data_IF_460761911598
#
_entry.id   IF_460761911598
#
_cell.length_a   1.000
_cell.length_b   1.000
_cell.length_c   1.000
_cell.angle_alpha   90.00
_cell.angle_beta   90.00
_cell.angle_gamma   90.00
#
_symmetry.space_group_name_H-M   'P 1'
#
loop_
_entity.id
_entity.type
_entity.pdbx_description
1 polymer ?
#
# COMPACT_ATOMS: atom_id res chain seq x y z
N UNK A 1 1.22 -2.35 -30.34
CA UNK A 1 2.37 -3.40 -30.81
C UNK A 1 2.25 -4.58 -30.27
N UNK A 2 2.35 -5.48 -30.74
CA UNK A 2 2.07 -7.22 -30.25
C UNK A 2 3.39 -7.20 -28.84
N UNK A 3 4.69 -6.69 -28.78
CA UNK A 3 5.38 -7.04 -27.13
C UNK A 3 4.25 -6.47 -26.39
N UNK A 4 2.96 -5.26 -26.38
CA UNK A 4 2.63 -5.20 -24.75
C UNK A 4 1.44 -6.07 -24.66
N UNK A 5 1.44 -7.22 -25.74
CA UNK A 5 0.34 -8.16 -25.03
C UNK A 5 1.32 -9.24 -23.99
N UNK A 6 0.60 -9.51 -23.14
CA UNK A 6 1.02 -10.64 -22.15
C UNK A 6 -0.39 -12.07 -22.02
N UNK A 7 0.40 -12.67 -22.44
CA UNK A 7 -0.58 -14.36 -22.93
C UNK A 7 -0.88 -14.41 -20.78
N UNK A 8 -2.18 -14.76 -21.15
CA UNK A 8 -2.80 -15.06 -19.72
C UNK A 8 -2.62 -16.69 -19.78
N UNK A 9 -1.56 -17.33 -18.47
CA UNK A 9 -1.47 -18.52 -18.23
C UNK A 9 -2.57 -19.48 -17.83
N UNK A 10 -2.78 -20.35 -18.36
CA UNK A 10 -3.57 -21.67 -18.98
C UNK A 10 -4.22 -21.89 -17.49
N UNK A 11 -3.73 -21.72 -16.35
CA UNK A 11 -4.08 -21.50 -14.50
C UNK A 11 -4.93 -20.72 -14.04
N UNK A 12 -5.14 -20.11 -15.24
CA UNK A 12 -5.97 -18.65 -14.70
C UNK A 12 -7.45 -19.01 -15.77
N UNK A 13 -8.33 -18.82 -15.05
CA UNK A 13 -9.53 -19.79 -15.49
C UNK A 13 -10.50 -18.15 -15.95
N UNK A 14 -9.77 -17.30 -16.83
CA UNK A 14 -10.20 -16.16 -17.20
C UNK A 14 -11.80 -15.82 -17.70
N UNK A 15 -12.26 -16.83 -18.49
CA UNK A 15 -13.79 -17.30 -19.07
C UNK A 15 -14.67 -17.35 -17.94
N UNK A 16 -14.48 -17.72 -16.60
CA UNK A 16 -15.02 -18.08 -15.30
C UNK A 16 -14.91 -16.79 -14.34
N UNK A 17 -14.00 -16.37 -14.42
CA UNK A 17 -13.27 -15.21 -13.50
C UNK A 17 -13.01 -14.36 -14.20
N UNK A 18 -13.75 -13.50 -15.31
CA UNK A 18 -12.97 -12.33 -15.96
C UNK A 18 -12.38 -11.14 -14.89
N UNK A 19 -13.45 -11.17 -14.29
CA UNK A 19 -13.41 -9.64 -13.06
C UNK A 19 -12.14 -9.97 -12.37
N UNK A 20 -11.62 -10.70 -11.56
CA UNK A 20 -10.86 -11.49 -11.11
C UNK A 20 -9.67 -11.24 -11.57
N UNK A 21 -9.65 -11.70 -12.87
CA UNK A 21 -8.16 -11.26 -14.07
C UNK A 21 -7.86 -10.51 -14.20
N UNK A 22 -8.94 -9.70 -14.50
CA UNK A 22 -8.90 -7.89 -15.29
C UNK A 22 -8.15 -7.55 -13.95
N UNK A 23 -8.45 -7.74 -12.89
CA UNK A 23 -8.39 -6.82 -11.77
C UNK A 23 -6.38 -6.71 -11.50
N UNK A 24 -6.01 -7.74 -12.05
CA UNK A 24 -4.45 -8.62 -11.94
C UNK A 24 -3.70 -7.11 -12.34
N UNK A 25 -3.89 -6.66 -13.40
CA UNK A 25 -2.41 -5.90 -14.39
C UNK A 25 -2.48 -4.55 -13.56
N UNK A 26 -3.57 -3.80 -12.64
CA UNK A 26 -3.16 -3.16 -12.11
C UNK A 26 -3.40 -3.17 -10.14
N UNK A 27 -4.40 -3.71 -9.74
CA UNK A 27 -4.82 -3.62 -8.03
C UNK A 27 -4.21 -4.96 -7.69
N UNK A 28 -3.30 -5.91 -8.37
CA UNK A 28 -2.00 -6.66 -8.13
C UNK A 28 -0.96 -6.39 -8.07
N UNK A 29 -0.66 -6.13 -9.52
CA UNK A 29 0.76 -5.82 -9.84
C UNK A 29 1.45 -4.89 -9.41
N UNK A 30 0.47 -3.38 -9.44
CA UNK A 30 0.71 -2.48 -8.65
C UNK A 30 1.26 -2.44 -7.02
N UNK A 31 0.52 -3.05 -6.27
CA UNK A 31 1.41 -3.20 -5.58
C UNK A 31 2.06 -4.08 -4.80
N UNK A 32 2.65 -5.05 -5.66
CA UNK A 32 3.63 -5.82 -5.75
C UNK A 32 4.77 -4.49 -5.87
N UNK A 33 4.31 -4.12 -7.29
CA UNK A 33 5.72 -2.77 -7.39
C UNK A 33 5.97 -2.01 -6.50
N UNK A 34 5.52 -1.65 -5.75
CA UNK A 34 5.49 -1.08 -4.46
C UNK A 34 6.05 -1.50 -3.31
N UNK A 35 5.40 -3.00 -3.31
CA UNK A 35 6.19 -3.48 -1.83
C UNK A 35 7.92 -3.89 -2.17
N UNK A 36 8.23 -3.99 -3.74
CA UNK A 36 9.20 -4.15 -4.23
C UNK A 36 10.31 -2.73 -4.28
N UNK A 37 9.37 -1.71 -4.49
CA UNK A 37 10.16 -0.32 -4.81
C UNK A 37 10.45 0.14 -3.02
N UNK A 38 9.46 -0.13 -2.21
CA UNK A 38 9.85 0.42 -0.66
C UNK A 38 10.92 -0.79 -0.25
N UNK A 39 10.85 -2.18 -0.75
CA UNK A 39 11.91 -2.79 -0.27
C UNK A 39 11.18 -3.37 0.98
N UNK A 40 9.82 -3.62 1.48
CA UNK A 40 9.23 -4.10 1.90
C UNK A 40 9.65 -4.91 2.70
N UNK A 41 9.64 -5.26 3.83
CA UNK A 41 10.25 -6.78 4.46
C UNK A 41 9.16 -7.13 5.97
N UNK A 42 9.06 -8.42 6.20
CA UNK A 42 8.30 -8.72 7.20
C UNK A 42 8.95 -7.84 8.63
N UNK A 43 9.83 -7.07 8.66
CA UNK A 43 10.38 -6.89 10.15
C UNK A 43 9.33 -5.25 10.25
N UNK A 44 8.89 -4.66 8.72
CA UNK A 44 8.50 -3.55 8.41
C UNK A 44 6.96 -3.22 9.26
N UNK A 45 7.31 -2.06 10.08
CA UNK A 45 5.31 -1.80 9.78
C UNK A 45 5.19 -0.79 9.44
N UNK A 46 3.80 -1.11 8.79
CA UNK A 46 3.40 -0.32 6.70
C UNK A 46 2.13 0.29 7.06
N UNK A 47 2.25 1.71 7.43
CA UNK A 47 0.70 2.55 6.74
C UNK A 47 0.50 2.41 5.93
N UNK A 48 -1.06 2.44 5.07
CA UNK A 48 -1.33 2.04 4.45
C UNK A 48 -2.86 3.44 3.74
N UNK A 49 -2.64 4.72 3.31
CA UNK A 49 -3.59 5.36 3.15
C UNK A 49 -4.36 5.36 1.89
N UNK A 50 -5.58 5.64 1.98
CA UNK A 50 -7.04 4.90 1.88
C UNK A 50 -7.09 3.63 1.28
N UNK A 51 -6.73 3.08 2.40
CA UNK A 51 -6.51 1.60 2.84
C UNK A 51 -7.83 0.77 2.03
N UNK A 52 -9.09 1.78 2.82
CA UNK A 52 -10.60 0.71 1.96
C UNK A 52 -10.63 1.55 0.40
N UNK A 53 -9.87 2.25 -0.28
CA UNK A 53 -10.25 1.65 -1.75
C UNK A 53 -9.78 0.38 -2.79
N UNK A 54 -9.61 0.10 -3.84
CA UNK A 54 -9.23 -0.79 -4.75
C UNK A 54 -7.89 -1.39 -4.48
N UNK A 55 -7.04 -0.61 -4.79
CA UNK A 55 -5.50 -0.41 -4.61
C UNK A 55 -5.19 -0.61 -3.15
N UNK A 56 -5.85 0.03 -2.17
CA UNK A 56 -5.56 0.23 -0.57
C UNK A 56 -5.67 -1.37 -0.39
N UNK A 57 -6.95 -2.14 -0.30
CA UNK A 57 -7.39 -3.27 0.01
C UNK A 57 -6.17 -4.63 -0.56
N UNK A 58 -6.22 -4.25 -1.90
CA UNK A 58 -4.95 -5.12 -2.50
C UNK A 58 -3.82 -5.17 -1.64
N UNK A 59 -2.91 -3.62 -1.32
CA UNK A 59 -2.11 -3.89 -0.81
C UNK A 59 -1.62 -4.18 0.54
N UNK A 60 -3.05 -4.15 1.35
CA UNK A 60 -3.14 -4.86 2.76
C UNK A 60 -3.38 -6.59 2.70
N UNK A 61 -3.95 -7.01 1.63
CA UNK A 61 -4.07 -8.14 1.23
C UNK A 61 -2.19 -8.87 1.43
N UNK A 62 -1.91 -8.25 0.21
CA UNK A 62 -0.27 -8.29 -0.14
C UNK A 62 0.57 -8.60 1.15
N UNK A 63 0.81 -7.60 1.66
CA UNK A 63 1.10 -7.31 3.13
C UNK A 63 1.00 -8.20 3.83
N UNK A 64 -0.24 -8.40 4.21
CA UNK A 64 -0.84 -9.95 5.21
C UNK A 64 -0.22 -11.35 4.67
N UNK A 65 -0.29 -11.41 3.12
CA UNK A 65 0.26 -12.44 2.79
C UNK A 65 1.62 -12.75 2.73
N UNK A 66 2.52 -11.51 3.14
CA UNK A 66 4.04 -11.82 3.09
C UNK A 66 4.30 -11.84 4.75
N UNK A 67 3.21 -11.70 5.59
CA UNK A 67 3.46 -11.77 6.99
C UNK A 67 4.24 -10.00 7.40
N UNK A 68 3.34 -9.41 6.75
CA UNK A 68 4.00 -7.81 6.85
C UNK A 68 2.95 -7.05 7.62
N UNK A 69 3.29 -6.51 8.79
CA UNK A 69 1.98 -5.94 10.31
C UNK A 69 2.07 -4.36 9.26
N UNK A 70 0.56 -4.12 9.21
CA UNK A 70 -0.02 -3.11 8.40
C UNK A 70 -0.94 -2.62 9.22
N UNK A 71 -1.09 -1.26 9.27
CA UNK A 71 -1.95 -0.42 9.47
C UNK A 71 -2.68 0.78 8.62
N UNK A 72 -4.27 0.28 8.32
CA UNK A 72 -5.20 0.59 7.53
C UNK A 72 -5.38 2.03 7.85
N UNK A 73 -5.40 2.85 6.82
CA UNK A 73 -5.78 4.27 7.28
C UNK A 73 -6.79 4.82 6.56
N UNK A 74 -7.92 5.18 7.23
CA UNK A 74 -8.99 5.46 6.41
C UNK A 74 -10.03 6.24 7.38
N UNK A 75 -10.41 7.01 6.13
CA UNK A 75 -11.74 8.26 7.20
C UNK A 75 -12.66 7.52 6.78
N UNK A 76 -13.53 6.49 5.57
CA UNK A 76 -14.80 5.85 5.59
C UNK A 76 -14.90 4.74 7.10
N UNK A 77 -15.35 5.51 7.70
CA UNK A 77 -15.67 4.06 8.68
C UNK A 77 -16.22 2.68 8.45
N UNK A 78 -17.45 2.84 7.20
CA UNK A 78 -17.95 1.54 7.06
C UNK A 78 -16.94 0.56 6.18
N UNK A 79 -15.40 0.88 5.98
CA UNK A 79 -14.43 0.13 5.74
C UNK A 79 -13.80 -0.43 6.63
N UNK A 80 -14.03 -0.25 8.02
CA UNK A 80 -13.58 -0.80 9.16
C UNK A 80 -13.29 -1.95 8.63
N UNK A 81 -13.94 -3.05 8.77
CA UNK A 81 -14.82 -4.39 8.72
C UNK A 81 -13.72 -5.05 7.32
N UNK A 82 -13.99 -4.28 6.29
CA UNK A 82 -13.49 -4.50 5.38
C UNK A 82 -11.78 -5.08 5.40
N UNK A 83 -11.03 -3.64 5.71
CA UNK A 83 -10.05 -3.79 6.29
C UNK A 83 -9.06 -4.47 6.97
N UNK A 84 -9.52 -4.69 8.43
CA UNK A 84 -9.61 -6.06 9.41
C UNK A 84 -9.48 -7.41 9.02
N UNK A 85 -10.62 -7.65 7.88
CA UNK A 85 -10.63 -9.03 7.45
C UNK A 85 -9.71 -9.11 6.93
N UNK A 86 -9.49 -8.27 6.09
CA UNK A 86 -8.08 -8.44 4.70
C UNK A 86 -6.73 -8.85 5.08
N UNK A 87 -6.55 -8.40 6.49
CA UNK A 87 -5.47 -8.65 7.25
C UNK A 87 -4.84 -7.72 8.22
N UNK A 88 -5.52 -6.11 7.77
CA UNK A 88 -5.12 -4.99 8.46
C UNK A 88 -4.66 -5.14 9.94
N UNK A 89 -3.78 -5.19 10.74
CA UNK A 89 -3.32 -5.24 11.91
C UNK A 89 -3.92 -4.29 12.69
N UNK A 90 -4.52 -3.21 12.86
CA UNK A 90 -5.22 -1.70 12.83
C UNK A 90 -5.49 -1.45 12.09
N UNK A 91 -6.65 -0.14 12.37
CA UNK A 91 -7.61 0.49 11.64
C UNK A 91 -7.58 1.94 12.16
N UNK A 92 -7.03 2.64 11.71
CA UNK A 92 -7.50 3.75 12.29
C UNK A 92 -7.85 5.09 11.15
N UNK A 93 -8.79 6.17 11.73
CA UNK A 93 -9.18 7.72 11.02
C UNK A 93 -8.77 8.69 11.09
N UNK A 94 -7.88 9.27 9.91
CA UNK A 94 -6.87 10.41 10.40
C UNK A 94 -7.86 11.51 10.79
N UNK A 95 -9.01 11.49 11.35
CA UNK A 95 -9.94 12.42 11.35
C UNK A 95 -9.96 12.69 13.08
N UNK A 96 -9.75 11.47 13.71
CA UNK A 96 -9.76 11.14 15.01
C UNK A 96 -8.58 12.10 16.07
N UNK A 97 -8.72 12.16 17.17
CA UNK A 97 -7.80 13.36 18.39
C UNK A 97 -6.20 12.04 18.55
N UNK A 98 -6.96 10.91 18.90
CA UNK A 98 -5.78 9.66 19.42
C UNK A 98 -4.99 9.53 18.06
N UNK A 99 -5.35 9.54 16.71
CA UNK A 99 -5.01 9.14 15.64
C UNK A 99 -2.92 9.17 15.71
N UNK A 100 -2.35 10.18 16.20
CA UNK A 100 -1.18 10.07 16.45
C UNK A 100 -0.84 9.33 17.52
N UNK A 101 -1.27 9.16 18.93
CA UNK A 101 -1.02 8.54 19.98
C UNK A 101 -1.29 6.99 19.44
N UNK A 102 -2.39 6.76 18.40
CA UNK A 102 -2.53 5.58 18.34
C UNK A 102 -1.25 4.77 17.55
N UNK A 103 -0.57 5.61 16.41
CA UNK A 103 0.14 5.09 16.02
C UNK A 103 1.51 5.22 16.33
N UNK A 104 2.36 6.02 17.30
CA UNK A 104 2.96 6.14 18.46
C UNK A 104 3.22 4.76 19.75
N UNK A 105 1.53 4.02 19.91
CA UNK A 105 1.24 3.39 20.74
C UNK A 105 1.88 1.61 19.70
N UNK A 106 1.39 1.88 18.61
CA UNK A 106 1.12 0.61 17.97
C UNK A 106 2.94 0.26 17.51
N UNK A 107 3.45 1.44 17.30
CA UNK A 107 4.90 1.16 16.79
C UNK A 107 6.08 1.71 18.19
N UNK A 108 5.20 1.32 19.27
CA UNK A 108 6.35 1.52 20.46
C UNK A 108 7.22 2.82 20.61
N UNK A 109 6.62 3.76 19.57
CA UNK A 109 7.47 5.31 20.06
C UNK A 109 8.33 5.10 18.42
N UNK A 110 8.45 4.27 17.44
CA UNK A 110 9.40 4.18 16.94
C UNK A 110 8.96 5.25 15.62
N UNK A 111 7.77 5.26 15.03
CA UNK A 111 7.14 5.50 14.07
C UNK A 111 7.11 4.42 13.13
N UNK A 112 6.34 4.55 11.95
CA UNK A 112 6.16 3.47 10.61
C UNK A 112 7.31 3.44 10.03
N UNK A 113 7.64 2.31 9.65
CA UNK A 113 9.17 1.89 8.69
C UNK A 113 8.55 2.41 7.10
N UNK A 114 7.52 2.26 6.78
CA UNK A 114 6.50 2.56 5.55
C UNK A 114 5.47 3.04 5.20
N UNK A 115 5.12 4.17 4.86
CA UNK A 115 3.91 5.06 4.32
C UNK A 115 3.45 4.63 2.92
N UNK A 116 2.40 4.05 2.47
CA UNK A 116 2.04 4.22 1.05
C UNK A 116 0.80 5.14 0.90
N UNK A 117 0.73 6.21 0.31
CA UNK A 117 -0.49 6.79 0.14
C UNK A 117 -0.55 6.82 -1.10
N UNK A 118 -1.83 6.51 -1.21
CA UNK A 118 -2.94 6.21 -2.72
C UNK A 118 -4.04 7.39 -2.53
N UNK A 119 -4.00 8.57 -1.73
CA UNK A 119 -4.66 9.70 -1.78
C UNK A 119 -3.70 10.79 -2.17
N UNK A 120 -2.58 10.98 -1.70
CA UNK A 120 -1.55 11.92 -2.44
C UNK A 120 -1.86 13.27 -2.30
N UNK A 121 -3.01 13.83 -1.40
CA UNK A 121 -3.30 15.25 -1.06
C UNK A 121 -2.23 15.82 -0.34
N UNK A 122 -2.37 17.23 -0.05
CA UNK A 122 -1.44 17.77 0.84
C UNK A 122 -1.39 17.18 2.06
N UNK A 123 -3.01 17.34 2.54
CA UNK A 123 -2.93 16.63 4.04
C UNK A 123 -2.35 15.12 4.32
N UNK A 124 -2.39 14.70 3.38
CA UNK A 124 -2.30 12.90 3.34
C UNK A 124 -0.29 13.08 3.37
N UNK A 125 -0.03 13.50 2.18
CA UNK A 125 1.51 13.58 2.43
C UNK A 125 1.82 13.88 3.49
N UNK A 126 1.50 14.94 4.20
CA UNK A 126 2.35 15.86 5.19
C UNK A 126 2.11 14.52 6.78
N UNK A 127 0.88 14.45 6.72
CA UNK A 127 0.79 13.63 7.35
C UNK A 127 1.48 11.78 7.58
N UNK A 128 1.72 11.69 6.31
CA UNK A 128 2.68 10.42 6.11
C UNK A 128 4.09 10.98 6.50
N UNK A 129 4.10 12.16 6.33
CA UNK A 129 5.91 12.35 6.68
C UNK A 129 6.02 12.26 8.06
N UNK A 130 5.25 12.92 8.90
CA UNK A 130 5.11 12.93 10.71
C UNK A 130 5.35 11.43 11.04
N UNK A 131 3.98 10.72 10.00
CA UNK A 131 4.23 9.26 11.00
C UNK A 131 5.47 8.27 10.82
N UNK A 132 6.55 8.70 10.28
CA UNK A 132 7.84 7.82 9.74
C UNK A 132 8.60 7.77 10.79
N UNK A 133 9.13 6.59 11.44
CA UNK A 133 10.34 6.53 12.40
C UNK A 133 11.42 7.21 11.39
N UNK A 134 12.77 6.65 11.97
CA UNK A 134 13.81 6.75 11.44
C UNK A 134 14.14 5.60 10.06
N UNK A 135 14.78 6.30 9.08
CA UNK A 135 14.93 5.33 7.74
C UNK A 135 13.62 5.05 6.88
N UNK A 136 13.04 5.98 7.54
CA UNK A 136 11.22 5.88 7.02
C UNK A 136 11.00 6.15 5.32
N UNK A 137 10.35 5.58 4.98
CA UNK A 137 10.21 5.32 3.49
C UNK A 137 8.67 6.07 3.07
N UNK A 138 8.28 6.78 2.79
CA UNK A 138 6.95 7.32 2.02
C UNK A 138 7.14 7.11 0.74
N UNK A 139 6.06 6.47 0.20
CA UNK A 139 5.50 5.99 -1.61
C UNK A 139 4.09 6.72 -1.85
N UNK A 140 4.49 7.50 -2.73
CA UNK A 140 2.85 8.27 -2.83
C UNK A 140 2.61 7.48 -4.13
N UNK A 141 1.63 7.39 -4.45
CA UNK A 141 0.90 6.84 -6.06
C UNK A 141 -0.36 7.44 -6.74
N UNK A 142 -0.76 8.56 -5.91
CA UNK A 142 -1.98 9.40 -6.24
C UNK A 142 -1.55 10.87 -6.88
N UNK A 143 -1.79 11.24 -7.48
CA UNK A 143 -1.88 12.02 -8.31
C UNK A 143 -2.70 13.63 -8.31
N UNK A 144 -2.79 14.11 -7.09
CA UNK A 144 -3.84 15.39 -6.75
C UNK A 144 -2.95 16.68 -7.43
N UNK A 145 -1.77 16.22 -7.33
CA UNK A 145 -0.93 17.85 -7.91
C UNK A 145 -0.49 18.47 -7.11
N UNK A 146 -0.99 18.69 -5.46
CA UNK A 146 -0.66 18.99 -4.73
C UNK A 146 0.37 18.96 -4.08
N UNK A 147 1.38 20.29 -3.83
CA UNK A 147 2.24 20.75 -2.93
C UNK A 147 2.49 20.82 -1.38
N UNK A 148 2.98 19.85 -0.96
CA UNK A 148 3.30 19.54 0.18
C UNK A 148 4.61 20.06 0.99
N UNK A 149 4.82 20.01 2.26
CA UNK A 149 6.14 20.66 3.11
C UNK A 149 6.03 19.84 3.81
N UNK A 150 7.77 19.32 3.78
CA UNK A 150 7.93 18.59 4.73
C UNK A 150 9.46 19.76 5.54
N UNK A 151 10.13 19.11 6.61
CA UNK A 151 10.83 20.27 7.33
C UNK A 151 12.23 19.16 6.86
N UNK A 152 13.55 20.37 6.10
CA UNK A 152 14.14 19.93 5.46
C UNK A 152 15.61 18.90 6.93
N UNK A 153 15.02 19.66 8.50
CA UNK A 153 15.47 19.32 9.43
C UNK A 153 14.72 17.42 9.54
N UNK A 154 13.66 17.22 9.24
CA UNK A 154 13.42 16.10 10.02
C UNK A 154 13.53 14.77 8.93
N UNK A 155 13.77 15.52 7.56
CA UNK A 155 14.27 14.35 6.43
C UNK A 155 15.64 13.89 6.76
N UNK A 156 16.67 14.98 7.22
CA UNK A 156 18.04 15.13 7.86
C UNK A 156 18.38 13.90 8.73
N UNK A 157 17.34 14.00 9.65
CA UNK A 157 18.10 13.68 11.02
C UNK A 157 17.02 12.25 11.55
N UNK A 158 15.96 11.95 10.39
CA UNK A 158 15.19 10.65 10.25
C UNK A 158 16.03 9.71 9.61
N UNK A 159 16.61 10.40 8.21
CA UNK A 159 17.09 10.33 6.88
C UNK A 159 16.23 9.06 5.88
N UNK A 160 14.91 9.85 5.94
CA UNK A 160 13.63 9.89 5.15
C UNK A 160 13.92 9.97 3.84
N UNK A 161 12.74 8.68 2.93
CA UNK A 161 13.16 8.45 1.51
C UNK A 161 11.28 8.85 1.30
N UNK A 162 11.73 9.81 0.35
CA UNK A 162 10.21 10.04 -0.51
C UNK A 162 10.63 9.85 -2.27
N UNK A 163 9.21 8.62 -2.46
CA UNK A 163 9.23 8.24 -3.70
C UNK A 163 8.25 8.01 -4.42
N UNK A 164 7.98 8.38 -5.42
CA UNK A 164 7.03 8.60 -6.72
C UNK A 164 7.00 6.70 -7.05
N UNK A 165 5.61 6.16 -6.82
CA UNK A 165 5.39 5.18 -7.79
C UNK A 165 4.30 5.57 -8.72
N UNK A 166 4.29 4.89 -10.19
CA UNK A 166 3.45 4.86 -11.11
C UNK A 166 2.96 3.85 -12.00
N UNK A 167 1.61 3.08 -11.51
CA UNK A 167 1.29 1.76 -12.23
C UNK A 167 2.42 0.75 -11.98
N UNK A 168 2.43 -0.40 -12.82
CA UNK A 168 3.48 -1.71 -12.91
C UNK A 168 3.76 -1.72 -14.21
N UNK A 169 5.29 -2.39 -14.21
CA UNK A 169 5.83 -2.76 -15.10
C UNK A 169 5.04 -4.26 -15.68
N UNK A 170 5.37 -4.30 -17.29
CA UNK A 170 5.47 -5.52 -17.53
C UNK A 170 5.43 -6.75 -16.68
N UNK A 171 6.66 -6.95 -16.30
CA UNK A 171 7.57 -7.91 -15.02
C UNK A 171 6.50 -8.19 -13.82
N UNK A 172 6.18 -6.94 -13.37
CA UNK A 172 5.34 -7.24 -12.08
C UNK A 172 3.90 -7.78 -12.63
N UNK A 173 3.35 -7.36 -14.24
CA UNK A 173 2.51 -8.21 -13.94
C UNK A 173 2.19 -9.58 -14.63
N UNK A 174 3.49 -10.31 -14.98
CA UNK A 174 4.26 -11.43 -15.02
C UNK A 174 4.36 -12.10 -14.05
N UNK A 175 4.76 -11.42 -13.18
CA UNK A 175 4.69 -11.43 -11.77
C UNK A 175 3.92 -12.12 -10.99
N UNK A 176 3.04 -10.89 -11.29
CA UNK A 176 1.80 -11.31 -10.46
C UNK A 176 0.98 -12.51 -10.91
N UNK A 177 0.88 -12.90 -12.44
CA UNK A 177 0.27 -14.07 -12.78
C UNK A 177 0.99 -15.71 -12.63
N UNK A 178 1.98 -15.46 -11.97
CA UNK A 178 2.81 -16.56 -11.89
C UNK A 178 2.70 -17.15 -10.50
N UNK A 179 2.29 -16.08 -9.41
CA UNK A 179 2.07 -16.70 -8.25
C UNK A 179 1.30 -16.70 -7.86
N UNK A 180 1.53 -18.09 -7.63
CA UNK A 180 0.15 -19.33 -6.71
C UNK A 180 -0.41 -18.66 -5.57
N UNK A 181 0.13 -17.61 -4.85
CA UNK A 181 0.09 -17.04 -3.64
C UNK A 181 -1.06 -15.89 -3.69
N UNK A 182 -0.67 -15.39 -5.29
CA UNK A 182 -1.84 -14.63 -5.42
C UNK A 182 -3.23 -15.05 -6.03
N UNK A 183 -3.27 -16.21 -6.42
CA UNK A 183 -4.99 -16.83 -6.52
C UNK A 183 -6.03 -16.33 -5.35
N UNK A 184 -4.95 -16.90 -4.02
CA UNK A 184 -5.64 -16.25 -2.64
C UNK A 184 -6.10 -14.72 -2.61
N UNK A 185 -5.27 -14.13 -3.66
CA UNK A 185 -5.73 -12.45 -3.51
C UNK A 185 -7.54 -12.78 -4.16
N UNK A 186 -7.61 -13.02 -5.23
CA UNK A 186 -9.07 -13.23 -5.94
C UNK A 186 -10.08 -13.66 -5.31
N UNK A 187 -10.17 -14.34 -4.77
CA UNK A 187 -10.79 -15.74 -3.79
C UNK A 187 -11.43 -15.28 -2.88
N UNK A 188 -12.14 -14.18 -2.59
CA UNK A 188 -12.79 -13.46 -1.48
C UNK A 188 -13.74 -12.92 -2.13
#
# INVERSE_FOLDING_TARGET
PAKNFIPIPESIDYKNEPVETAVICDAIATPLKVMKKARISHADKVGVIGAGGGLGIHMIKMLNLNNVTSVAIETKSNKKQTCLSEGASLYLSPEKNDFHESIMDFTKNSGLDVVIDFVSSKQTLELSANMLGNGGRLLTLGGSGDKFEVDSSQILLKELEVMGSKYCTKQEVLDSLNLDRFRKLLVQ
#
